data_IF_997019238679
#
_entry.id   IF_997019238679
#
_cell.length_a   1.000
_cell.length_b   1.000
_cell.length_c   1.000
_cell.angle_alpha   90.00
_cell.angle_beta   90.00
_cell.angle_gamma   90.00
#
_symmetry.space_group_name_H-M   'P 1'
#
loop_
_entity.id
_entity.type
_entity.pdbx_description
1 polymer ?
#
# COMPACT_ATOMS: atom_id res chain seq x y z
N UNK A 1 2.41 -11.55 -8.51
CA UNK A 1 3.11 -10.98 -7.62
C UNK A 1 2.52 -9.53 -7.65
N UNK A 2 1.76 -9.84 -6.75
CA UNK A 2 0.52 -8.53 -6.54
C UNK A 2 0.14 -9.40 -5.05
N UNK A 3 0.72 -8.67 -4.15
CA UNK A 3 -0.13 -8.82 -2.45
C UNK A 3 -0.25 -7.13 -2.15
N UNK A 4 -1.40 -7.02 -2.46
CA UNK A 4 -2.14 -6.00 -1.76
C UNK A 4 -2.47 -6.23 -0.33
N UNK A 5 -2.17 -6.91 0.63
CA UNK A 5 -1.33 -7.01 1.90
C UNK A 5 -1.52 -5.75 2.48
N UNK A 6 -0.28 -4.93 2.04
CA UNK A 6 -0.11 -3.82 2.52
C UNK A 6 -0.40 -2.76 3.28
N UNK A 7 -1.64 -2.22 3.39
CA UNK A 7 -2.25 -0.67 3.52
C UNK A 7 -3.88 -0.88 4.29
N UNK A 8 -3.91 -0.78 5.45
CA UNK A 8 -5.43 -0.88 5.87
C UNK A 8 -5.98 0.13 5.42
N UNK A 9 -6.93 -0.02 5.09
CA UNK A 9 -8.24 1.94 4.36
C UNK A 9 -9.49 1.50 4.93
N UNK A 10 -9.66 2.17 5.91
CA UNK A 10 -10.98 1.88 6.52
C UNK A 10 -11.85 3.28 6.30
N UNK A 11 -13.21 2.56 5.65
CA UNK A 11 -14.11 3.57 5.43
C UNK A 11 -15.58 3.13 6.10
N UNK A 12 -16.47 4.29 6.16
CA UNK A 12 -17.42 4.17 6.90
C UNK A 12 -18.57 4.30 5.67
N UNK A 13 -19.40 3.50 5.03
CA UNK A 13 -20.63 3.61 4.51
C UNK A 13 -21.51 4.73 4.84
N UNK A 14 -21.75 5.47 3.58
CA UNK A 14 -23.08 6.62 4.01
C UNK A 14 -24.39 6.31 4.71
N UNK A 15 -24.55 4.76 4.27
CA UNK A 15 -25.68 3.92 4.83
C UNK A 15 -25.67 3.80 6.00
N UNK A 16 -24.29 3.35 6.68
CA UNK A 16 -24.21 3.04 8.51
C UNK A 16 -25.15 3.26 9.61
N UNK A 17 -25.81 2.48 10.16
CA UNK A 17 -26.66 2.95 11.01
C UNK A 17 -25.89 3.83 12.50
N UNK A 18 -24.92 3.48 12.57
CA UNK A 18 -24.26 4.51 13.59
C UNK A 18 -22.90 5.09 13.12
N UNK A 19 -22.90 5.67 12.10
CA UNK A 19 -21.68 6.82 11.46
C UNK A 19 -20.48 7.61 12.92
N UNK A 20 -21.68 7.67 13.62
CA UNK A 20 -21.12 8.71 15.15
C UNK A 20 -20.19 7.54 15.90
N UNK A 21 -20.20 6.28 16.03
CA UNK A 21 -19.71 5.58 16.99
C UNK A 21 -18.52 4.33 15.97
N UNK A 22 -18.93 4.82 14.46
CA UNK A 22 -17.48 4.20 13.62
C UNK A 22 -16.28 5.38 13.51
N UNK A 23 -16.73 6.80 13.72
CA UNK A 23 -15.78 7.77 13.33
C UNK A 23 -14.84 7.68 14.94
N UNK A 24 -16.06 7.40 15.90
CA UNK A 24 -15.08 7.38 16.94
C UNK A 24 -14.00 6.16 17.43
N UNK A 25 -14.45 5.28 16.76
CA UNK A 25 -13.84 4.07 17.00
C UNK A 25 -12.64 4.08 16.30
N UNK A 26 -12.46 5.04 14.61
CA UNK A 26 -11.65 5.07 14.30
C UNK A 26 -10.16 5.83 15.05
N UNK A 27 -11.04 7.04 15.08
CA UNK A 27 -9.99 8.26 16.36
C UNK A 27 -9.35 7.02 17.15
N UNK A 28 -10.32 6.52 18.13
CA UNK A 28 -9.96 5.90 19.24
C UNK A 28 -9.05 4.81 18.27
N UNK A 29 -9.56 3.83 17.85
CA UNK A 29 -8.08 3.20 17.14
C UNK A 29 -6.59 3.72 16.54
N UNK A 30 -6.70 4.66 15.80
CA UNK A 30 -5.42 5.44 15.30
C UNK A 30 -4.63 6.01 16.67
N UNK A 31 -5.74 6.48 17.73
CA UNK A 31 -4.83 7.27 18.90
C UNK A 31 -4.18 5.93 19.39
N UNK A 32 -4.93 4.75 19.78
CA UNK A 32 -3.79 3.76 20.47
C UNK A 32 -3.11 2.92 19.83
N UNK A 33 -2.42 3.25 18.33
CA UNK A 33 -2.40 2.37 17.04
C UNK A 33 -1.00 1.59 17.64
N UNK A 34 -0.32 2.26 18.98
CA UNK A 34 0.88 1.70 19.28
C UNK A 34 1.03 -0.13 19.91
N UNK A 35 -0.67 -0.16 20.28
CA UNK A 35 -1.22 -1.30 21.00
C UNK A 35 -1.26 -2.10 19.87
N UNK A 36 -1.99 -1.94 18.44
CA UNK A 36 -2.38 -2.33 17.43
C UNK A 36 -1.03 -2.76 16.69
N UNK A 37 -0.34 -2.20 16.86
CA UNK A 37 1.15 -2.64 16.55
C UNK A 37 1.81 -3.70 17.16
N UNK A 38 1.89 -3.72 18.29
CA UNK A 38 2.50 -4.73 19.41
C UNK A 38 1.47 -5.81 19.24
N UNK A 39 0.22 -5.85 19.08
CA UNK A 39 -0.38 -7.11 19.00
C UNK A 39 -0.27 -7.58 17.23
N UNK A 40 -0.63 -6.87 16.52
CA UNK A 40 0.19 -7.15 15.24
C UNK A 40 1.55 -8.01 14.93
N UNK A 41 2.43 -8.17 16.22
CA UNK A 41 3.21 -8.82 16.14
C UNK A 41 4.48 -7.88 14.77
N UNK A 42 3.96 -6.19 15.02
CA UNK A 42 5.00 -5.51 14.58
C UNK A 42 4.33 -5.70 12.29
N UNK A 43 3.35 -6.35 11.79
CA UNK A 43 3.03 -6.72 11.13
C UNK A 43 2.47 -5.56 10.32
N UNK A 44 1.61 -4.25 11.02
CA UNK A 44 1.06 -3.41 10.35
C UNK A 44 1.93 -2.11 11.13
N UNK A 45 2.41 -1.39 10.16
CA UNK A 45 3.03 -0.24 10.23
C UNK A 45 1.79 0.52 10.35
N UNK A 46 2.36 1.78 11.33
CA UNK A 46 1.62 3.11 11.55
C UNK A 46 1.24 3.79 10.64
N UNK A 47 0.24 4.28 10.10
CA UNK A 47 0.29 5.60 9.55
C UNK A 47 0.66 6.50 9.69
N UNK A 48 0.54 6.97 10.98
CA UNK A 48 0.93 8.04 11.96
C UNK A 48 2.04 7.65 12.19
N UNK A 49 3.05 7.85 12.50
CA UNK A 49 4.32 7.45 12.94
C UNK A 49 4.53 7.88 14.47
N UNK A 50 3.88 9.08 14.59
CA UNK A 50 3.77 9.58 15.83
C UNK A 50 3.46 8.49 16.91
N UNK A 51 2.19 7.96 16.77
CA UNK A 51 1.57 6.83 17.26
C UNK A 51 2.55 5.53 17.50
N UNK A 52 3.64 5.62 16.82
CA UNK A 52 4.35 4.52 17.73
C UNK A 52 5.61 5.26 17.68
N UNK A 53 6.35 6.10 18.50
CA UNK A 53 7.11 7.40 18.57
C UNK A 53 8.56 5.97 18.67
N UNK A 54 8.59 5.03 19.31
CA UNK A 54 9.57 4.02 19.78
C UNK A 54 9.74 2.89 18.50
N UNK A 55 9.35 3.02 17.15
CA UNK A 55 9.05 1.99 16.49
C UNK A 55 10.76 1.19 16.21
N UNK A 56 11.82 1.96 15.82
CA UNK A 56 12.93 1.86 15.81
C UNK A 56 13.36 0.96 16.56
N UNK A 57 13.16 1.07 18.10
CA UNK A 57 13.81 0.09 19.10
C UNK A 57 12.76 -0.87 19.04
N UNK A 58 11.52 -0.61 18.85
CA UNK A 58 10.66 -2.17 18.66
C UNK A 58 11.22 -2.76 17.68
N UNK A 59 10.99 -2.85 16.43
CA UNK A 59 11.71 -3.68 15.42
C UNK A 59 13.23 -3.74 15.37
N UNK A 60 13.62 -3.32 16.52
CA UNK A 60 15.86 -3.75 16.36
C UNK A 60 15.74 -4.75 16.99
N UNK A 61 14.65 -5.34 17.98
CA UNK A 61 14.73 -6.28 19.05
C UNK A 61 13.37 -6.88 19.17
N UNK A 62 12.82 -7.59 18.73
CA UNK A 62 11.87 -8.57 18.93
C UNK A 62 11.95 -9.85 19.77
N UNK A 63 11.12 -10.02 21.15
CA UNK A 63 11.61 -10.95 22.23
C UNK A 63 11.26 -11.97 21.60
N UNK A 64 9.83 -11.85 20.43
CA UNK A 64 9.52 -13.63 20.17
C UNK A 64 9.77 -13.64 18.80
N UNK A 65 10.98 -12.81 17.87
CA UNK A 65 11.83 -12.93 16.62
C UNK A 65 12.62 -13.71 16.65
N UNK A 66 12.92 -14.59 16.01
CA UNK A 66 13.90 -15.27 15.65
C UNK A 66 14.82 -15.32 14.16
N UNK A 67 15.90 -14.53 14.22
CA UNK A 67 16.60 -13.52 14.95
C UNK A 67 15.93 -12.44 15.93
N UNK A 68 16.28 -12.44 16.87
CA UNK A 68 15.49 -11.10 17.61
C UNK A 68 15.34 -9.20 17.11
N UNK A 69 16.26 -9.92 16.29
CA UNK A 69 16.78 -8.47 15.21
C UNK A 69 16.10 -8.63 13.65
N UNK A 70 15.21 -9.62 13.51
CA UNK A 70 14.62 -9.95 12.21
C UNK A 70 14.04 -8.73 11.41
N UNK A 71 13.48 -8.10 12.44
CA UNK A 71 12.89 -6.49 11.85
C UNK A 71 13.89 -5.28 11.48
N UNK A 72 15.27 -5.51 11.90
CA UNK A 72 15.47 -4.50 12.06
C UNK A 72 15.75 -3.72 11.15
N UNK A 73 15.75 -4.54 9.74
CA UNK A 73 15.64 -3.85 8.59
C UNK A 73 14.47 -3.04 7.98
N UNK A 74 13.58 -3.16 8.62
CA UNK A 74 11.88 -2.05 8.75
C UNK A 74 12.39 -0.82 9.42
N UNK A 75 13.30 -0.77 9.70
CA UNK A 75 13.67 0.23 10.88
C UNK A 75 13.67 1.83 10.33
N UNK A 76 13.94 1.83 8.56
CA UNK A 76 13.82 2.92 8.18
C UNK A 76 13.02 2.83 6.92
N UNK A 77 11.91 2.11 6.98
CA UNK A 77 10.50 2.14 5.99
C UNK A 77 10.15 2.64 4.96
N UNK A 78 9.95 4.35 6.57
CA UNK A 78 9.25 5.09 6.10
C UNK A 78 10.15 6.13 4.86
N UNK A 79 11.30 5.82 4.77
CA UNK A 79 12.25 6.80 3.69
C UNK A 79 12.26 6.44 2.69
N UNK A 80 12.09 5.40 2.50
CA UNK A 80 11.66 4.39 0.79
C UNK A 80 10.51 3.61 0.71
N UNK A 81 9.21 3.34 1.52
CA UNK A 81 8.01 3.33 1.18
C UNK A 81 7.10 4.37 1.27
N UNK A 82 6.48 4.29 0.25
CA UNK A 82 5.48 5.22 0.17
C UNK A 82 3.94 4.38 -0.55
N UNK A 83 2.84 5.06 -0.94
CA UNK A 83 1.57 4.78 -0.81
C UNK A 83 1.00 4.90 -2.42
N UNK A 84 0.73 3.57 -2.70
CA UNK A 84 0.04 3.72 -4.29
C UNK A 84 -0.61 5.06 -4.70
N UNK A 85 0.00 5.22 -5.90
CA UNK A 85 -0.34 6.80 -6.19
C UNK A 85 1.00 8.02 -5.98
N UNK A 86 1.47 7.45 -5.21
CA UNK A 86 2.76 8.85 -4.89
C UNK A 86 3.20 9.40 -6.11
N UNK A 87 3.46 10.79 -6.08
CA UNK A 87 3.45 11.34 -5.01
C UNK A 87 2.01 12.53 -5.12
N UNK A 88 1.39 11.83 -5.83
CA UNK A 88 -0.30 12.20 -5.19
C UNK A 88 -1.03 11.46 -4.72
N UNK A 89 -2.34 10.88 -4.78
CA UNK A 89 -3.36 10.04 -4.41
C UNK A 89 -3.50 8.62 -5.63
N UNK A 90 -4.35 7.78 -5.36
CA UNK A 90 -4.61 6.70 -5.49
C UNK A 90 -5.54 7.13 -6.18
N UNK A 91 -5.80 6.76 -7.79
CA UNK A 91 -6.69 7.39 -8.94
C UNK A 91 -8.14 5.97 -9.10
N UNK A 92 -8.84 6.11 -9.60
CA UNK A 92 -9.52 5.39 -10.42
C UNK A 92 -8.92 4.89 -11.71
N UNK A 93 -8.04 5.31 -12.79
CA UNK A 93 -6.77 5.02 -13.71
C UNK A 93 -5.96 4.19 -13.40
N UNK A 94 -4.70 4.65 -11.79
CA UNK A 94 -4.23 3.76 -11.43
C UNK A 94 -5.03 2.06 -10.69
N UNK A 95 -6.13 2.46 -10.03
CA UNK A 95 -6.96 1.13 -9.59
C UNK A 95 -7.38 -0.15 -11.07
N UNK A 96 -7.80 0.77 -12.15
CA UNK A 96 -7.90 -0.13 -13.64
C UNK A 96 -6.76 -0.72 -14.18
N UNK A 97 -5.53 0.55 -13.73
CA UNK A 97 -3.75 -0.17 -14.27
C UNK A 97 -3.47 -1.05 -13.34
N UNK A 98 -3.98 -1.59 -11.97
CA UNK A 98 -3.83 -2.29 -11.12
C UNK A 98 -4.47 -3.29 -11.32
N UNK A 99 -6.28 -3.49 -11.84
CA UNK A 99 -7.00 -4.43 -11.75
C UNK A 99 -6.73 -5.17 -13.38
N UNK A 100 -5.73 -4.69 -14.21
CA UNK A 100 -5.89 -5.48 -15.38
C UNK A 100 -4.73 -5.63 -15.91
N UNK A 101 -3.68 -6.01 -14.90
CA UNK A 101 -2.14 -6.68 -14.63
C UNK A 101 -1.51 -6.13 -15.24
N UNK A 102 -1.51 -5.16 -16.00
CA UNK A 102 -0.98 -4.63 -17.49
C UNK A 102 0.92 -4.70 -16.66
N UNK A 103 1.41 -3.99 -15.45
CA UNK A 103 2.63 -3.71 -15.20
C UNK A 103 2.83 -5.25 -15.06
N UNK A 104 2.18 -6.18 -13.78
CA UNK A 104 2.36 -7.30 -13.88
C UNK A 104 3.04 -8.44 -15.18
N UNK A 105 1.77 -8.67 -16.51
CA UNK A 105 2.17 -9.11 -17.70
C UNK A 105 3.45 -8.44 -18.10
N UNK A 106 3.34 -7.16 -18.00
CA UNK A 106 5.13 -6.61 -19.16
C UNK A 106 6.02 -7.24 -18.41
N UNK A 107 6.48 -7.20 -17.02
CA UNK A 107 7.60 -8.26 -16.17
C UNK A 107 7.45 -9.16 -16.27
N UNK A 108 6.17 -9.99 -16.40
CA UNK A 108 6.40 -11.05 -17.25
C UNK A 108 7.17 -11.61 -18.13
N UNK A 109 6.43 -11.05 -19.63
CA UNK A 109 6.77 -11.37 -20.53
C UNK A 109 7.92 -10.61 -21.17
N UNK A 110 8.74 -10.45 -20.42
CA UNK A 110 10.38 -9.40 -20.30
C UNK A 110 10.78 -10.88 -19.61
N UNK A 111 10.40 -10.96 -18.17
CA UNK A 111 11.36 -12.36 -17.68
C UNK A 111 11.32 -13.41 -18.36
N UNK A 112 10.43 -13.77 -19.36
CA UNK A 112 10.25 -14.78 -19.93
C UNK A 112 10.92 -15.00 -21.19
N UNK A 113 11.70 -13.68 -21.40
CA UNK A 113 12.06 -13.46 -22.83
C UNK A 113 10.96 -13.38 -23.93
N UNK A 114 9.61 -13.75 -23.58
CA UNK A 114 8.66 -12.95 -24.72
C UNK A 114 8.73 -12.26 -25.59
N UNK A 115 9.06 -10.91 -24.89
CA UNK A 115 9.60 -9.35 -25.03
C UNK A 115 10.69 -9.59 -24.74
N UNK A 116 11.54 -8.31 -25.68
CA UNK A 116 12.78 -7.95 -25.29
C UNK A 116 12.09 -6.56 -23.79
N UNK A 117 12.52 -6.26 -22.64
CA UNK A 117 12.66 -4.98 -21.89
C UNK A 117 11.93 -4.50 -22.59
N UNK A 118 12.42 -3.51 -23.04
CA UNK A 118 11.86 -2.29 -24.51
C UNK A 118 10.73 -2.50 -25.26
N UNK A 119 10.37 -3.76 -25.63
CA UNK A 119 9.42 -4.09 -26.32
C UNK A 119 8.49 -4.24 -25.65
N UNK A 120 8.65 -4.98 -23.87
CA UNK A 120 7.24 -4.93 -23.11
C UNK A 120 6.86 -3.57 -22.27
N UNK A 121 7.68 -2.96 -22.07
CA UNK A 121 7.47 -1.39 -21.81
C UNK A 121 6.78 -0.63 -22.76
N UNK A 122 7.46 -0.70 -24.16
CA UNK A 122 6.41 0.27 -24.99
C UNK A 122 4.67 -0.52 -25.10
N UNK A 123 4.98 -2.24 -24.93
CA UNK A 123 3.29 -2.26 -25.18
C UNK A 123 2.43 -1.96 -23.73
N UNK A 124 3.26 -1.90 -22.34
CA UNK A 124 2.46 -1.53 -21.51
C UNK A 124 2.28 -0.28 -21.28
N UNK A 125 3.37 0.74 -21.77
CA UNK A 125 2.95 2.22 -21.84
C UNK A 125 1.46 2.40 -22.83
N UNK A 126 1.59 1.46 -23.78
CA UNK A 126 0.15 1.41 -24.71
C UNK A 126 -1.37 0.96 -23.85
N UNK A 127 -1.35 0.10 -23.55
CA UNK A 127 -2.14 -0.44 -22.68
C UNK A 127 -2.64 0.76 -21.23
N UNK A 128 -1.23 1.18 -20.33
CA UNK A 128 -1.56 2.74 -19.74
C UNK A 128 -2.04 3.83 -20.05
N UNK A 129 -1.54 4.60 -21.54
CA UNK A 129 -2.13 5.92 -22.55
C UNK A 129 -3.86 5.05 -22.49
N UNK A 130 -3.83 3.91 -22.92
CA UNK A 130 -5.42 4.03 -22.76
C UNK A 130 -6.45 4.22 -21.77
N UNK A 131 -5.96 3.63 -20.85
CA UNK A 131 -6.85 3.48 -19.40
C UNK A 131 -6.74 4.86 -18.83
N UNK A 132 -5.34 6.26 -18.96
CA UNK A 132 -5.77 7.42 -18.78
C UNK A 132 -6.63 8.07 -19.86
N UNK A 133 -6.80 8.22 -20.88
CA UNK A 133 -7.40 8.66 -21.97
C UNK A 133 -8.61 8.34 -21.73
N UNK A 134 -9.03 6.98 -21.17
CA UNK A 134 -10.45 6.35 -20.63
C UNK A 134 -11.04 7.05 -19.43
N UNK A 135 -10.49 7.24 -18.72
CA UNK A 135 -10.29 8.28 -17.07
C UNK A 135 -10.61 9.68 -17.24
N UNK A 136 -9.50 9.87 -17.89
CA UNK A 136 -9.77 11.66 -18.66
C UNK A 136 -11.06 12.37 -19.10
N UNK A 137 -11.43 11.55 -20.04
CA UNK A 137 -12.95 11.43 -21.14
C UNK A 137 -13.90 11.61 -19.78
N UNK A 138 -13.61 10.25 -18.75
CA UNK A 138 -15.02 10.65 -18.13
C UNK A 138 -14.72 11.33 -16.87
N UNK A 139 -13.42 12.75 -17.01
CA UNK A 139 -13.34 13.66 -15.82
C UNK A 139 -13.12 12.92 -14.48
N UNK A 140 -12.23 11.84 -14.51
CA UNK A 140 -12.43 11.38 -12.98
C UNK A 140 -11.14 11.18 -12.52
N UNK A 141 -9.79 11.98 -13.78
CA UNK A 141 -8.28 11.94 -13.51
C UNK A 141 -7.58 13.66 -13.82
#
# INVERSE_FOLDING_TARGET
MGLEHVMSVYVIWKFAENIHGAKKFLVDYIGNFNQAFAKSEFYNFPCFQKQVPDLKQLVSKDAKGQPPDKYAVLSDSFDWATNVGFPGYSSAAIDDGYSTWLLNTMFAKAATGTLSPEAAVKEAEEGYRKIWEKWAERKLI
#
